data_IF_491417683233
#
_entry.id   IF_491417683233
#
_cell.length_a   1.000
_cell.length_b   1.000
_cell.length_c   1.000
_cell.angle_alpha   90.00
_cell.angle_beta   90.00
_cell.angle_gamma   90.00
#
_symmetry.space_group_name_H-M   'P 1'
#
loop_
_entity.id
_entity.type
_entity.pdbx_description
1 polymer ?
#
# COMPACT_ATOMS: atom_id res chain seq x y z
N UNK A 1 -35.70 -60.20 -55.17
CA UNK A 1 -35.02 -59.28 -55.53
C UNK A 1 -34.57 -57.89 -53.69
N UNK A 2 -33.70 -58.29 -53.37
CA UNK A 2 -32.60 -57.64 -52.95
C UNK A 2 -32.07 -56.38 -52.84
N UNK A 3 -32.56 -55.31 -51.78
CA UNK A 3 -31.63 -54.40 -52.07
C UNK A 3 -30.95 -53.74 -50.42
N UNK A 4 -29.76 -54.45 -50.44
CA UNK A 4 -29.39 -54.08 -48.70
C UNK A 4 -29.29 -52.54 -48.91
N UNK A 5 -29.32 -52.40 -47.69
CA UNK A 5 -29.22 -50.52 -47.14
C UNK A 5 -27.98 -50.48 -46.25
N UNK A 6 -26.02 -51.00 -46.18
CA UNK A 6 -25.33 -50.77 -45.52
C UNK A 6 -25.52 -49.57 -44.46
N UNK A 7 -25.71 -49.28 -43.34
CA UNK A 7 -25.50 -47.89 -42.17
C UNK A 7 -24.24 -47.56 -41.96
N UNK A 8 -23.39 -46.93 -42.54
CA UNK A 8 -22.13 -46.37 -42.40
C UNK A 8 -22.50 -45.46 -40.95
N UNK A 9 -22.26 -45.81 -39.80
CA UNK A 9 -22.11 -45.08 -38.84
C UNK A 9 -20.59 -44.17 -38.83
N UNK A 10 -21.21 -42.58 -38.86
CA UNK A 10 -19.82 -42.12 -38.31
C UNK A 10 -20.40 -41.75 -37.33
N UNK A 11 -19.12 -42.19 -36.80
CA UNK A 11 -18.46 -41.94 -35.17
C UNK A 11 -18.15 -40.23 -35.88
N UNK A 12 -18.51 -39.35 -34.92
CA UNK A 12 -18.21 -37.68 -34.94
C UNK A 12 -17.33 -38.34 -33.44
N UNK A 13 -15.91 -38.10 -33.67
CA UNK A 13 -14.96 -38.06 -32.28
C UNK A 13 -14.72 -36.18 -32.26
N UNK A 14 -15.41 -35.74 -31.16
CA UNK A 14 -15.62 -34.65 -30.76
C UNK A 14 -13.78 -34.46 -30.02
N UNK A 15 -13.31 -33.79 -30.92
CA UNK A 15 -12.04 -33.43 -30.11
C UNK A 15 -12.10 -32.32 -29.49
N UNK A 16 -12.12 -32.30 -27.89
CA UNK A 16 -11.95 -31.08 -27.07
C UNK A 16 -10.65 -30.71 -27.13
N UNK A 17 -10.11 -29.95 -27.61
CA UNK A 17 -8.78 -29.30 -27.35
C UNK A 17 -9.26 -28.39 -25.89
N UNK A 18 -8.56 -28.91 -24.93
CA UNK A 18 -8.19 -28.36 -23.73
C UNK A 18 -7.14 -27.94 -24.31
N UNK A 19 -7.28 -26.15 -24.37
CA UNK A 19 -6.60 -25.60 -24.23
C UNK A 19 -5.90 -24.95 -23.06
N UNK A 20 -5.24 -25.36 -22.37
CA UNK A 20 -4.49 -25.20 -21.00
C UNK A 20 -3.51 -23.79 -21.10
N UNK A 21 -4.11 -23.10 -21.61
CA UNK A 21 -2.99 -21.65 -21.66
C UNK A 21 -2.13 -21.69 -20.11
N UNK A 22 -1.12 -22.44 -20.15
CA UNK A 22 -0.49 -22.42 -18.66
C UNK A 22 0.42 -20.89 -18.31
N UNK A 23 -0.48 -20.14 -17.81
CA UNK A 23 -0.01 -19.24 -17.34
C UNK A 23 1.55 -19.28 -16.59
N UNK A 24 2.25 -19.74 -17.24
CA UNK A 24 3.48 -19.38 -16.14
C UNK A 24 3.89 -18.53 -15.41
N UNK A 25 3.41 -18.01 -14.12
CA UNK A 25 4.10 -17.32 -13.40
C UNK A 25 5.56 -16.86 -13.82
N UNK A 26 5.37 -16.12 -14.21
CA UNK A 26 7.25 -14.97 -14.61
C UNK A 26 7.55 -14.87 -13.11
N UNK A 27 8.61 -15.81 -12.49
CA UNK A 27 8.52 -16.05 -11.19
C UNK A 27 9.86 -14.35 -10.80
N UNK A 28 8.87 -14.25 -9.14
CA UNK A 28 9.81 -12.91 -8.90
C UNK A 28 11.33 -12.89 -9.21
N UNK A 29 12.16 -14.42 -9.25
CA UNK A 29 13.52 -14.31 -9.38
C UNK A 29 14.13 -13.50 -10.30
N UNK A 30 12.96 -12.68 -11.40
CA UNK A 30 14.40 -11.69 -11.83
C UNK A 30 14.32 -10.39 -11.26
N UNK A 31 13.46 -9.94 -10.69
CA UNK A 31 13.50 -8.73 -10.29
C UNK A 31 14.30 -8.59 -8.51
N UNK A 32 14.79 -9.74 -7.87
CA UNK A 32 15.71 -9.83 -7.10
C UNK A 32 16.76 -9.85 -7.37
N UNK A 33 17.17 -9.89 -8.89
CA UNK A 33 18.44 -9.98 -8.79
C UNK A 33 19.29 -8.24 -9.38
N UNK A 34 18.18 -7.25 -8.77
CA UNK A 34 18.41 -5.73 -9.09
C UNK A 34 18.31 -5.25 -7.77
N UNK A 35 18.11 -6.07 -6.46
CA UNK A 35 17.91 -5.71 -5.29
C UNK A 35 19.04 -5.13 -4.42
N UNK A 36 20.01 -4.09 -4.00
CA UNK A 36 20.95 -3.90 -3.43
C UNK A 36 20.64 -5.47 -2.34
N UNK A 37 22.18 -5.59 -2.47
CA UNK A 37 22.42 -6.97 -0.92
C UNK A 37 22.89 -6.01 0.27
N UNK A 38 23.51 -5.21 0.44
CA UNK A 38 24.02 -4.41 1.61
C UNK A 38 23.96 -2.96 1.26
N UNK A 39 23.98 -2.23 2.79
CA UNK A 39 24.01 -1.05 2.33
C UNK A 39 24.53 -0.31 1.45
N UNK A 40 26.36 -0.62 1.04
CA UNK A 40 26.84 0.07 0.33
C UNK A 40 26.44 -0.02 -1.07
N UNK A 41 25.83 -1.40 -1.28
CA UNK A 41 25.12 -0.81 -2.79
C UNK A 41 24.21 -0.15 -3.04
N UNK A 42 23.08 -0.02 -2.10
CA UNK A 42 22.11 0.87 -1.72
C UNK A 42 22.61 2.78 -2.56
N UNK A 43 23.60 2.96 -1.43
CA UNK A 43 24.41 3.85 -1.54
C UNK A 43 24.94 4.52 -2.43
N UNK A 44 25.43 3.57 -3.06
CA UNK A 44 26.05 3.48 -4.85
C UNK A 44 24.61 3.69 -5.69
N UNK A 45 23.79 3.02 -5.47
CA UNK A 45 22.68 3.11 -6.38
C UNK A 45 21.78 4.52 -6.06
N UNK A 46 21.63 4.84 -4.87
CA UNK A 46 21.08 6.58 -4.81
C UNK A 46 22.17 7.42 -5.56
N UNK A 47 23.57 7.06 -5.43
CA UNK A 47 24.29 8.52 -5.79
C UNK A 47 24.01 8.06 -7.54
N UNK A 48 24.25 6.98 -8.53
CA UNK A 48 23.94 6.56 -9.30
C UNK A 48 21.97 7.22 -10.35
N UNK A 49 21.58 6.96 -9.29
CA UNK A 49 19.74 7.56 -9.46
C UNK A 49 20.06 8.70 -9.85
N UNK A 50 20.69 9.59 -8.50
CA UNK A 50 20.83 11.14 -8.84
C UNK A 50 22.10 11.85 -10.02
N UNK A 51 22.62 11.05 -9.88
CA UNK A 51 23.58 11.80 -10.89
C UNK A 51 22.79 11.53 -12.42
N UNK A 52 22.24 10.78 -12.83
CA UNK A 52 21.21 10.01 -13.67
C UNK A 52 20.15 11.37 -14.50
N UNK A 53 20.09 12.95 -13.15
CA UNK A 53 19.14 13.17 -13.53
C UNK A 53 17.73 13.07 -14.04
N UNK A 54 17.45 11.53 -13.72
CA UNK A 54 16.14 11.04 -14.29
C UNK A 54 14.90 11.01 -12.58
N UNK A 55 15.45 11.74 -11.64
CA UNK A 55 14.53 11.80 -10.33
C UNK A 55 14.44 13.11 -9.93
N UNK A 56 13.62 13.46 -9.41
CA UNK A 56 13.87 14.74 -8.75
C UNK A 56 14.01 14.73 -7.69
N UNK A 57 14.92 14.59 -7.01
CA UNK A 57 15.82 14.60 -5.41
C UNK A 57 17.18 15.16 -5.48
N UNK A 58 16.64 15.87 -4.29
CA UNK A 58 17.40 16.83 -3.82
C UNK A 58 19.26 16.25 -3.86
N UNK A 59 19.51 14.88 -3.23
CA UNK A 59 20.94 14.45 -3.12
C UNK A 59 21.02 13.01 -3.10
N UNK A 60 22.23 12.67 -3.22
CA UNK A 60 22.15 10.98 -3.01
C UNK A 60 21.42 10.50 -1.31
N UNK A 61 21.79 11.61 -0.33
CA UNK A 61 21.45 10.93 1.00
C UNK A 61 19.90 10.97 1.19
N UNK A 62 18.86 12.08 0.37
CA UNK A 62 17.77 11.83 0.35
C UNK A 62 17.24 10.29 -0.14
N UNK A 63 17.98 10.34 -1.57
CA UNK A 63 17.43 9.38 -2.12
C UNK A 63 17.65 7.92 -1.26
N UNK A 64 18.50 7.70 -0.64
CA UNK A 64 19.24 6.84 -0.01
C UNK A 64 18.25 6.42 0.92
N UNK A 65 17.69 7.60 2.33
CA UNK A 65 16.03 7.77 2.73
C UNK A 65 14.76 7.61 1.74
N UNK A 66 14.90 8.21 1.15
CA UNK A 66 13.41 7.20 -0.13
C UNK A 66 13.62 5.39 -0.08
N UNK A 67 14.90 5.63 -0.32
CA UNK A 67 15.03 3.97 -1.31
C UNK A 67 14.56 2.85 0.20
N UNK A 68 15.47 3.59 1.72
CA UNK A 68 14.65 2.82 2.80
C UNK A 68 13.54 3.19 2.94
N UNK A 69 13.18 4.21 3.02
CA UNK A 69 11.53 4.26 3.50
C UNK A 69 10.29 3.40 2.60
N UNK A 70 10.73 3.45 1.00
CA UNK A 70 10.05 1.80 0.25
C UNK A 70 10.77 0.57 0.70
N UNK A 71 11.74 0.41 0.91
CA UNK A 71 12.07 -1.13 1.44
C UNK A 71 10.84 -1.19 2.34
N UNK A 72 10.86 -0.61 3.04
CA UNK A 72 10.03 -0.94 4.92
C UNK A 72 8.77 -1.32 4.04
N UNK A 73 7.95 -0.70 2.58
CA UNK A 73 6.80 -1.08 2.32
C UNK A 73 6.88 -1.88 1.35
N UNK A 74 8.05 -2.72 1.32
CA UNK A 74 8.34 -3.62 -0.01
C UNK A 74 8.54 -3.04 -1.16
N UNK A 75 8.81 -1.42 -1.35
CA UNK A 75 9.09 -1.20 -2.81
C UNK A 75 10.28 -1.58 -2.92
N UNK A 76 10.25 -1.68 -4.60
CA UNK A 76 11.96 -1.41 -4.85
C UNK A 76 12.84 -0.43 -4.97
N UNK A 77 13.52 -0.17 -4.82
CA UNK A 77 14.60 1.49 -5.18
C UNK A 77 14.20 2.39 -6.07
N UNK A 78 13.76 1.75 -7.00
CA UNK A 78 13.28 2.54 -8.38
C UNK A 78 11.89 2.99 -8.18
N UNK A 79 11.17 2.05 -7.54
CA UNK A 79 9.98 2.17 -7.72
C UNK A 79 10.00 3.39 -6.31
N UNK A 80 10.55 3.45 -5.26
CA UNK A 80 10.06 4.17 -3.55
C UNK A 80 10.62 5.97 -4.60
N UNK A 81 11.82 5.92 -5.25
CA UNK A 81 12.16 7.23 -6.01
C UNK A 81 11.46 7.59 -6.74
N UNK A 82 10.54 7.03 -7.13
CA UNK A 82 9.14 7.23 -8.72
C UNK A 82 7.98 7.90 -7.52
N UNK A 83 7.65 7.29 -6.22
CA UNK A 83 5.97 7.44 -6.05
C UNK A 83 6.71 7.45 -4.32
N UNK A 84 7.52 7.89 -3.77
CA UNK A 84 7.65 9.03 -2.82
C UNK A 84 8.32 9.81 -2.87
N UNK A 85 7.36 11.10 -2.31
CA UNK A 85 8.44 12.76 -2.53
C UNK A 85 8.35 13.01 -1.02
N UNK A 86 9.04 14.16 -1.04
CA UNK A 86 9.59 14.64 0.05
C UNK A 86 9.16 16.13 0.28
N UNK A 87 8.04 15.85 1.05
CA UNK A 87 6.88 17.76 1.19
C UNK A 87 7.46 17.72 3.00
N UNK A 88 7.90 18.87 3.12
CA UNK A 88 8.11 19.40 4.43
C UNK A 88 9.03 18.84 5.32
N UNK A 89 9.82 17.94 4.67
CA UNK A 89 10.61 17.40 5.74
C UNK A 89 9.66 15.28 6.09
N UNK A 90 8.63 15.51 5.33
CA UNK A 90 7.40 14.04 5.57
C UNK A 90 7.87 13.53 4.35
N UNK A 91 7.83 12.29 4.48
CA UNK A 91 7.72 11.12 2.95
C UNK A 91 6.00 10.92 2.59
N UNK A 92 5.92 11.34 1.60
CA UNK A 92 4.53 11.26 0.98
C UNK A 92 4.61 10.44 0.11
N UNK A 93 3.32 9.54 0.08
CA UNK A 93 3.07 8.68 -1.08
C UNK A 93 1.76 9.21 -1.54
N UNK A 94 2.29 8.82 -3.15
CA UNK A 94 1.19 9.54 -4.19
C UNK A 94 0.03 7.78 -3.85
N UNK A 95 -1.38 8.53 -4.02
CA UNK A 95 -2.40 7.76 -4.17
C UNK A 95 -2.63 6.68 -4.80
N UNK A 96 -1.97 6.30 -6.31
CA UNK A 96 -1.74 5.39 -7.00
C UNK A 96 -0.66 4.19 -5.81
N UNK A 97 0.34 4.50 -6.16
CA UNK A 97 1.49 3.83 -5.26
C UNK A 97 0.70 3.13 -3.70
N UNK A 98 -0.03 4.50 -2.85
CA UNK A 98 -0.72 3.78 -2.18
C UNK A 98 -1.30 2.53 -2.26
N UNK A 99 -1.92 2.39 -3.20
CA UNK A 99 -3.38 1.48 -3.55
C UNK A 99 -2.03 0.63 -3.74
N UNK A 100 -1.11 0.58 -4.89
CA UNK A 100 -0.32 -0.62 -5.27
C UNK A 100 0.19 -1.49 -3.72
N UNK A 101 0.62 -0.49 -2.79
CA UNK A 101 1.38 -1.01 -1.70
C UNK A 101 0.32 -1.57 -1.15
N UNK A 102 -1.28 -1.46 -0.87
CA UNK A 102 -1.86 -1.74 -0.28
C UNK A 102 -2.22 -3.39 -0.91
N UNK A 103 -2.73 -3.17 -2.71
CA UNK A 103 -2.65 -5.00 -3.09
C UNK A 103 -1.65 -5.46 -2.70
N UNK A 104 -0.08 -4.95 -2.60
CA UNK A 104 1.08 -5.92 -2.36
C UNK A 104 1.28 -6.76 -1.23
N UNK A 105 0.53 -5.87 -0.40
CA UNK A 105 0.57 -6.35 1.50
C UNK A 105 0.04 -7.82 1.46
N UNK A 106 -0.72 -8.19 0.27
CA UNK A 106 -1.34 -9.70 0.50
C UNK A 106 -2.37 -9.62 1.68
N UNK A 107 -2.72 -8.42 1.99
CA UNK A 107 -3.75 -8.00 3.03
C UNK A 107 -5.35 -7.67 2.64
N UNK A 108 -5.19 -7.27 1.18
CA UNK A 108 -5.80 -7.09 0.13
C UNK A 108 -6.81 -8.38 -0.38
N UNK A 109 -8.11 -8.32 -0.09
CA UNK A 109 -8.69 -9.46 -0.88
C UNK A 109 -9.01 -8.87 -1.84
N UNK A 110 -9.99 -7.54 -2.33
CA UNK A 110 -10.45 -6.89 -3.14
C UNK A 110 -10.25 -5.40 -2.70
N UNK A 111 -9.80 -4.72 -3.95
CA UNK A 111 -10.09 -3.06 -4.14
C UNK A 111 -11.07 -2.79 -5.26
N UNK A 112 -11.91 -1.59 -5.22
CA UNK A 112 -12.90 -1.58 -6.50
C UNK A 112 -13.60 -0.29 -5.86
N UNK A 113 -12.99 0.64 -6.95
CA UNK A 113 -13.79 1.86 -7.20
C UNK A 113 -15.10 1.90 -7.79
N UNK A 114 -16.31 1.71 -6.97
CA UNK A 114 -17.57 1.81 -6.88
C UNK A 114 -18.01 2.38 -8.15
N UNK A 115 -17.34 3.86 -7.60
CA UNK A 115 -18.11 4.79 -8.51
C UNK A 115 -16.95 5.94 -8.53
N UNK A 116 -17.04 6.84 -9.21
CA UNK A 116 -15.74 8.19 -9.61
C UNK A 116 -16.71 9.02 -10.62
N UNK A 117 -16.67 10.27 -9.66
CA UNK A 117 -17.23 11.40 -10.38
C UNK A 117 -16.91 12.55 -9.73
N UNK A 118 -17.23 13.94 -10.80
CA UNK A 118 -16.58 15.58 -10.29
C UNK A 118 -17.10 15.64 -8.72
N UNK A 119 -18.34 14.78 -8.25
CA UNK A 119 -19.37 15.05 -6.99
C UNK A 119 -19.05 14.30 -5.73
N UNK A 120 -18.14 12.77 -6.50
CA UNK A 120 -18.13 12.11 -5.00
C UNK A 120 -16.76 10.54 -6.00
N UNK A 121 -16.74 10.67 -5.11
CA UNK A 121 -16.05 8.95 -5.49
C UNK A 121 -16.43 8.25 -3.97
N UNK A 122 -16.61 6.48 -4.26
CA UNK A 122 -17.05 6.09 -3.56
C UNK A 122 -15.71 4.16 -3.98
N UNK A 123 -15.50 4.00 -3.04
CA UNK A 123 -14.26 2.79 -2.71
C UNK A 123 -14.92 1.50 -1.95
N UNK A 124 -14.57 0.50 -2.33
CA UNK A 124 -14.86 -1.04 -1.56
C UNK A 124 -13.06 -1.81 -1.72
N UNK A 125 -13.63 -2.32 0.16
CA UNK A 125 -12.32 -2.53 -0.14
C UNK A 125 -12.38 -4.01 0.80
N UNK A 126 -12.33 -5.04 1.02
CA UNK A 126 -12.35 -6.36 1.57
C UNK A 126 -10.77 -6.66 2.10
N UNK A 127 -10.38 -6.69 3.16
CA UNK A 127 -9.62 -7.20 3.94
C UNK A 127 -9.43 -8.82 4.55
N UNK A 128 -8.62 -9.23 4.10
CA UNK A 128 -8.24 -10.68 4.57
C UNK A 128 -8.45 -11.04 6.15
N UNK A 129 -9.32 -11.83 6.54
CA UNK A 129 -10.02 -12.08 7.91
C UNK A 129 -11.14 -11.17 8.28
N UNK A 130 -11.64 -9.74 7.80
CA UNK A 130 -12.65 -9.44 7.94
C UNK A 130 -14.03 -10.03 7.29
N UNK A 131 -15.42 -9.91 8.30
CA UNK A 131 -16.32 -10.75 7.35
C UNK A 131 -17.19 -10.02 6.34
N UNK A 132 -17.21 -8.72 5.84
CA UNK A 132 -17.61 -7.68 5.19
C UNK A 132 -16.98 -6.94 4.61
N UNK A 133 -16.98 -6.19 3.46
CA UNK A 133 -16.50 -5.40 2.92
C UNK A 133 -15.88 -3.94 3.45
N UNK A 134 -15.26 -3.20 3.88
CA UNK A 134 -15.65 -1.86 4.14
C UNK A 134 -15.99 -0.88 2.54
N UNK A 135 -16.80 -0.13 3.19
CA UNK A 135 -17.18 0.96 1.87
C UNK A 135 -17.06 2.40 2.47
N UNK A 136 -16.46 3.25 1.54
CA UNK A 136 -15.83 4.79 1.81
C UNK A 136 -16.32 5.30 1.00
N UNK A 137 -17.01 6.28 1.33
CA UNK A 137 -17.64 7.90 0.01
C UNK A 137 -16.67 8.94 0.04
N UNK A 138 -16.16 9.29 -0.16
CA UNK A 138 -15.68 11.28 -0.61
C UNK A 138 -16.86 11.86 -1.42
N UNK A 139 -17.01 13.01 -0.68
CA UNK A 139 -17.60 13.96 -1.52
C UNK A 139 -17.15 15.66 -1.79
N UNK A 140 -17.47 15.71 -2.64
CA UNK A 140 -17.15 17.73 -3.14
C UNK A 140 -17.18 18.33 -2.33
N UNK A 141 -18.58 18.11 -1.13
CA UNK A 141 -19.27 18.96 -0.33
C UNK A 141 -18.27 18.68 1.41
N UNK A 142 -17.85 17.39 0.96
CA UNK A 142 -16.71 17.33 2.35
C UNK A 142 -14.99 17.86 1.98
N UNK A 143 -14.47 17.90 1.15
CA UNK A 143 -13.54 18.77 0.48
C UNK A 143 -13.48 20.19 0.41
N UNK A 144 -15.10 20.77 0.36
CA UNK A 144 -15.42 22.02 0.45
C UNK A 144 -15.27 22.44 1.94
N UNK A 145 -15.96 21.55 2.86
CA UNK A 145 -15.70 21.56 4.47
C UNK A 145 -14.20 21.57 4.87
N UNK A 146 -13.27 20.91 4.75
CA UNK A 146 -11.85 20.77 4.61
C UNK A 146 -11.27 21.88 3.80
N UNK A 147 -11.59 22.49 3.20
CA UNK A 147 -10.78 24.16 2.32
C UNK A 147 -10.03 23.46 1.35
N UNK A 148 -10.02 22.27 0.88
CA UNK A 148 -9.27 21.52 -0.08
C UNK A 148 -10.13 22.34 -1.71
N UNK A 149 -11.55 22.40 -1.69
CA UNK A 149 -11.94 22.80 -3.26
C UNK A 149 -11.39 23.85 -3.80
N UNK A 150 -10.90 24.81 -3.18
CA UNK A 150 -10.10 26.06 -3.81
C UNK A 150 -8.89 25.87 -4.35
N UNK A 151 -8.45 24.98 -3.73
CA UNK A 151 -6.73 24.56 -4.40
C UNK A 151 -7.05 24.28 -5.96
N UNK A 152 -5.95 24.42 -6.69
CA UNK A 152 -5.86 24.54 -8.42
C UNK A 152 -5.77 23.23 -8.80
N UNK A 153 -5.84 21.80 -8.34
CA UNK A 153 -5.64 20.53 -8.74
C UNK A 153 -7.00 20.26 -8.57
N UNK A 154 -7.84 20.74 -7.21
CA UNK A 154 -9.38 19.74 -6.99
C UNK A 154 -10.30 21.28 -8.07
N UNK A 155 -10.13 22.75 -8.70
CA UNK A 155 -10.61 22.72 -10.35
C UNK A 155 -10.55 22.31 -11.22
N UNK A 156 -9.32 22.25 -10.86
CA UNK A 156 -8.98 21.40 -12.51
C UNK A 156 -9.24 19.48 -13.01
N UNK A 157 -9.20 18.80 -11.82
CA UNK A 157 -9.20 17.63 -11.45
C UNK A 157 -10.46 16.74 -10.49
N UNK A 158 -11.47 17.47 -10.50
CA UNK A 158 -11.75 17.62 -9.36
C UNK A 158 -11.92 15.95 -8.93
N UNK A 159 -12.45 14.67 -9.72
CA UNK A 159 -12.90 13.42 -9.89
C UNK A 159 -11.65 12.54 -9.34
N UNK A 160 -10.60 12.55 -10.44
CA UNK A 160 -9.16 12.50 -9.59
C UNK A 160 -8.61 12.54 -8.19
N UNK A 161 -8.79 14.27 -7.44
CA UNK A 161 -8.60 14.25 -5.87
C UNK A 161 -9.72 13.99 -4.99
N UNK A 162 -10.78 13.81 -5.32
CA UNK A 162 -11.63 12.67 -4.86
C UNK A 162 -11.44 11.39 -4.38
N UNK A 163 -10.67 10.87 -5.58
CA UNK A 163 -10.69 9.17 -5.67
C UNK A 163 -9.37 9.80 -4.75
N UNK A 164 -8.45 10.59 -5.54
CA UNK A 164 -6.84 10.16 -4.08
C UNK A 164 -7.47 10.24 -2.67
N UNK A 165 -7.97 11.51 -2.10
CA UNK A 165 -8.43 10.82 -1.02
C UNK A 165 -9.27 10.20 -0.29
N UNK A 166 -10.21 9.52 -0.88
CA UNK A 166 -11.34 8.69 -0.28
C UNK A 166 -10.10 7.28 -0.26
N UNK A 167 -8.74 7.00 -1.41
CA UNK A 167 -8.11 5.96 -1.35
C UNK A 167 -7.23 6.04 -0.41
N UNK A 168 -7.08 7.37 0.32
CA UNK A 168 -5.89 7.95 1.33
C UNK A 168 -7.18 7.16 2.50
N UNK A 169 -7.91 7.84 2.93
CA UNK A 169 -8.78 7.17 4.22
C UNK A 169 -8.91 6.18 4.17
N UNK A 170 -9.70 5.54 2.93
CA UNK A 170 -9.76 3.92 3.48
C UNK A 170 -8.43 3.06 3.63
N UNK A 171 -7.57 3.52 2.88
CA UNK A 171 -6.59 3.00 3.17
C UNK A 171 -5.69 2.95 4.79
N UNK A 172 -5.76 3.69 5.32
CA UNK A 172 -5.83 4.24 6.42
C UNK A 172 -6.83 3.62 7.31
N UNK A 173 -7.84 3.66 7.65
CA UNK A 173 -9.05 2.85 7.92
C UNK A 173 -8.66 1.15 8.02
N UNK A 174 -8.59 0.58 7.00
CA UNK A 174 -8.82 -0.36 6.63
C UNK A 174 -7.24 -1.25 6.84
N UNK A 175 -6.53 -0.62 6.71
CA UNK A 175 -4.43 -1.24 6.62
C UNK A 175 -3.92 -0.33 7.29
N UNK A 176 -4.04 0.27 8.56
CA UNK A 176 -3.40 0.70 9.01
C UNK A 176 -1.61 0.23 9.65
N UNK A 177 -1.70 -0.47 9.67
CA UNK A 177 -0.75 -1.97 9.79
C UNK A 177 0.58 -1.85 8.17
N UNK A 178 -0.43 -1.81 7.15
CA UNK A 178 0.20 -1.30 6.14
C UNK A 178 1.16 0.07 5.59
N UNK A 179 0.12 0.89 6.21
CA UNK A 179 0.30 2.29 5.72
C UNK A 179 1.31 2.78 6.78
N UNK A 180 2.20 2.42 7.76
CA UNK A 180 2.80 2.70 8.83
C UNK A 180 4.35 3.68 8.40
N UNK A 181 3.91 4.74 9.28
CA UNK A 181 4.63 5.71 9.13
C UNK A 181 4.82 6.49 7.59
N UNK A 182 4.04 7.02 7.04
CA UNK A 182 3.66 7.30 5.62
C UNK A 182 2.74 8.16 5.27
N UNK A 183 2.62 9.51 4.70
CA UNK A 183 1.90 10.25 4.20
C UNK A 183 1.19 9.76 3.39
N UNK A 184 0.10 10.16 3.02
CA UNK A 184 -0.56 10.73 0.68
C UNK A 184 -0.44 12.18 0.42
N UNK A 185 -0.59 12.18 -0.33
CA UNK A 185 -0.32 13.50 -1.18
C UNK A 185 -2.04 13.90 -1.29
N UNK A 186 -1.66 14.91 -0.42
CA UNK A 186 -3.29 16.19 0.19
C UNK A 186 -3.65 15.82 1.38
N UNK A 187 -2.90 15.03 1.87
CA UNK A 187 -2.86 15.00 3.52
C UNK A 187 -2.55 16.11 4.41
N UNK A 188 -0.92 16.64 3.54
CA UNK A 188 -0.71 17.56 4.39
C UNK A 188 -0.65 19.09 4.13
N UNK A 189 -1.74 18.78 2.97
CA UNK A 189 -2.67 20.69 2.40
C UNK A 189 -3.75 20.45 3.49
N UNK A 190 -4.01 19.56 4.43
CA UNK A 190 -5.55 20.20 5.48
C UNK A 190 -4.92 20.40 6.54
N UNK A 191 -4.56 21.62 6.85
CA UNK A 191 -3.86 22.20 7.85
C UNK A 191 -2.34 21.45 8.63
N UNK A 192 -1.28 22.04 8.70
CA UNK A 192 -0.62 21.84 9.20
C UNK A 192 -0.04 21.68 10.14
N UNK A 193 -0.95 22.43 11.29
CA UNK A 193 -1.41 22.39 13.05
C UNK A 193 -2.09 21.15 13.40
N UNK A 194 -2.54 20.84 12.71
CA UNK A 194 -3.28 19.12 12.73
C UNK A 194 -2.79 17.84 12.83
N UNK A 195 -1.60 17.68 12.58
CA UNK A 195 -0.32 16.36 12.42
C UNK A 195 0.46 17.00 13.46
N UNK A 196 1.19 18.06 14.11
CA UNK A 196 2.21 18.18 14.69
C UNK A 196 1.84 17.73 16.65
N UNK A 197 0.64 17.14 16.64
CA UNK A 197 0.71 16.30 17.71
C UNK A 197 1.10 14.66 17.80
N UNK A 198 2.29 14.46 17.50
CA UNK A 198 2.55 12.60 17.51
C UNK A 198 2.31 12.77 19.16
N UNK A 199 1.09 11.40 19.25
CA UNK A 199 0.96 11.20 20.39
C UNK A 199 2.49 11.45 21.27
N UNK A 200 2.89 11.99 21.86
CA UNK A 200 3.64 11.65 22.87
C UNK A 200 3.78 10.51 24.12
N UNK A 201 4.44 9.52 23.54
CA UNK A 201 4.67 8.18 23.88
C UNK A 201 4.68 8.37 25.19
N UNK A 202 4.19 8.72 26.33
CA UNK A 202 4.40 8.53 27.50
C UNK A 202 4.79 7.22 28.00
N UNK A 203 6.31 6.98 28.10
CA UNK A 203 6.51 5.73 28.64
C UNK A 203 6.44 5.58 29.99
N UNK A 204 5.25 5.33 30.25
CA UNK A 204 5.61 5.15 31.80
C UNK A 204 6.25 4.13 32.58
N UNK A 205 7.08 3.92 32.58
CA UNK A 205 8.69 3.43 33.56
C UNK A 205 7.65 2.96 34.98
N UNK A 206 7.34 1.80 34.95
CA UNK A 206 6.95 0.99 36.11
C UNK A 206 8.18 0.87 36.98
N UNK A 207 9.13 1.93 37.62
CA UNK A 207 10.32 2.64 38.49
C UNK A 207 9.16 2.02 40.20
N UNK A 208 8.42 0.60 39.86
CA UNK A 208 8.28 0.01 41.08
C UNK A 208 9.43 -1.11 41.58
N UNK A 209 10.08 -1.00 42.73
CA UNK A 209 11.12 -2.03 43.03
C UNK A 209 10.38 -2.97 43.34
N UNK A 210 10.76 -4.40 42.79
CA UNK A 210 10.76 -5.38 43.43
C UNK A 210 10.94 -5.42 44.87
N UNK A 211 10.00 -5.88 45.94
CA UNK A 211 10.20 -6.49 47.00
C UNK A 211 9.52 -7.69 46.64
N UNK A 212 11.25 -8.18 46.56
CA UNK A 212 11.52 -9.62 47.36
C UNK A 212 11.13 -9.90 48.21
N UNK A 213 10.02 -10.77 48.88
CA UNK A 213 9.57 -11.11 49.61
C UNK A 213 10.86 -11.96 50.04
N UNK A 214 11.47 -11.87 51.61
CA UNK A 214 11.68 -12.94 52.48
C UNK A 214 11.34 -14.52 52.66
N UNK A 215 11.99 -15.48 52.23
CA UNK A 215 11.19 -16.54 52.40
C UNK A 215 11.23 -17.24 54.04
N UNK A 216 10.57 -16.53 55.09
CA UNK A 216 10.57 -17.08 56.48
C UNK A 216 9.32 -17.81 56.43
N UNK A 217 9.77 -19.09 56.44
CA UNK A 217 8.93 -20.12 57.28
C UNK A 217 9.26 -21.51 56.92
N UNK A 218 10.41 -21.68 57.71
CA UNK A 218 11.34 -22.95 57.52
C UNK A 218 11.44 -23.11 59.41
N UNK A 219 10.25 -22.70 60.44
CA UNK A 219 10.45 -23.56 61.30
C UNK A 219 9.08 -23.79 62.36
N UNK A 220 8.79 -25.10 62.05
CA UNK A 220 8.10 -25.03 62.99
C UNK A 220 7.27 -26.72 62.36
N UNK A 221 8.32 -27.79 62.50
CA UNK A 221 8.07 -29.20 63.19
C UNK A 221 9.33 -29.78 63.91
N UNK A 222 9.43 -29.68 65.32
CA UNK A 222 10.07 -30.81 65.38
C UNK A 222 9.01 -30.92 66.87
#
# INVERSE_FOLDING_TARGET
RDDGHSNDGHEETTMTMDHEVGMQRVGSAGMAAFEPRDFSELERLAKRCIDSRLFKVASPDAALVIMLTGASLGLSPVAALRGIHVIEGKSVLSSDLLVAVVLKSGQCLRWTVAETTEERCVIETHRKGQQAPYRHTWTMAMARKAGLASKGNWNTYPAAMLRARCSSEIARIVYPDVMFGVFVEGELDADPAAHDEAPAVTIVRDDAPAQLAAPDALAAFA
#
